data_IF_065902405783
#
_entry.id   IF_065902405783
#
_cell.length_a   1.000
_cell.length_b   1.000
_cell.length_c   1.000
_cell.angle_alpha   90.00
_cell.angle_beta   90.00
_cell.angle_gamma   90.00
#
_symmetry.space_group_name_H-M   'P 1'
#
loop_
_entity.id
_entity.type
_entity.pdbx_description
1 polymer ?
#
# COMPACT_ATOMS: atom_id res chain seq x y z
N UNK A 1 21.41 -1.25 -3.28
CA UNK A 1 22.83 -0.49 -4.06
C UNK A 1 23.53 -1.94 -4.49
N UNK A 2 24.18 -1.21 -5.84
CA UNK A 2 24.82 -2.07 -6.51
C UNK A 2 25.68 -2.47 -5.22
N UNK A 3 25.80 -3.59 -5.55
CA UNK A 3 27.31 -4.14 -4.98
C UNK A 3 28.22 -4.44 -5.80
N UNK A 4 29.50 -3.14 -5.59
CA UNK A 4 30.45 -2.95 -6.66
C UNK A 4 31.50 -4.06 -6.60
N UNK A 5 31.41 -4.99 -7.07
CA UNK A 5 32.54 -5.88 -7.21
C UNK A 5 33.43 -6.12 -8.66
N UNK A 6 32.86 -5.23 -9.56
CA UNK A 6 33.12 -5.04 -10.76
C UNK A 6 33.97 -4.07 -11.18
N UNK A 7 34.98 -3.74 -11.36
CA UNK A 7 35.86 -2.46 -11.73
C UNK A 7 35.79 -1.94 -12.99
N UNK A 8 34.58 -2.36 -13.89
CA UNK A 8 34.17 -2.19 -14.98
C UNK A 8 32.68 -1.34 -14.85
N UNK A 9 32.28 -0.66 -13.22
CA UNK A 9 31.21 0.11 -13.62
C UNK A 9 31.46 1.51 -14.17
N UNK A 10 30.88 1.90 -14.67
CA UNK A 10 30.75 3.30 -14.87
C UNK A 10 31.40 4.00 -13.78
N UNK A 11 32.41 5.28 -13.84
CA UNK A 11 32.61 5.86 -12.48
C UNK A 11 31.24 6.42 -11.50
N UNK A 12 30.06 7.12 -12.68
CA UNK A 12 29.26 8.18 -12.24
C UNK A 12 28.02 6.90 -12.23
N UNK A 13 27.29 6.87 -11.28
CA UNK A 13 26.21 5.77 -10.72
C UNK A 13 25.60 6.75 -9.99
N UNK A 14 24.11 6.66 -9.85
CA UNK A 14 22.99 7.24 -9.68
C UNK A 14 21.74 6.44 -8.86
N UNK A 15 21.87 6.44 -7.94
CA UNK A 15 20.55 6.05 -6.94
C UNK A 15 19.49 6.78 -6.94
N UNK A 16 18.58 6.93 -8.04
CA UNK A 16 17.22 8.05 -7.81
C UNK A 16 16.09 7.26 -7.31
N UNK A 17 15.19 7.78 -6.06
CA UNK A 17 14.23 7.43 -5.30
C UNK A 17 13.29 8.94 -5.62
N UNK A 18 12.28 8.23 -5.13
CA UNK A 18 10.80 9.38 -5.12
C UNK A 18 10.50 8.81 -3.69
N UNK A 19 10.05 9.94 -3.08
CA UNK A 19 9.44 10.11 -2.09
C UNK A 19 8.53 10.89 -2.00
N UNK A 20 7.48 10.37 -1.25
CA UNK A 20 6.18 11.37 -1.00
C UNK A 20 4.66 10.53 -0.69
N UNK A 21 3.86 10.90 0.25
CA UNK A 21 3.05 11.18 1.63
C UNK A 21 2.36 9.56 1.53
N UNK A 22 2.35 8.30 0.43
CA UNK A 22 1.80 6.86 0.39
C UNK A 22 2.92 6.34 -0.04
N UNK A 23 3.83 6.55 -0.39
CA UNK A 23 5.07 5.78 -1.37
C UNK A 23 6.59 5.38 -0.67
N UNK A 24 6.70 5.89 -0.13
CA UNK A 24 8.07 5.88 0.54
C UNK A 24 8.73 7.56 2.00
N UNK A 25 9.10 6.48 2.64
CA UNK A 25 9.87 7.80 3.81
C UNK A 25 11.40 8.13 3.04
N UNK A 26 11.68 9.64 3.22
CA UNK A 26 12.62 10.23 2.22
C UNK A 26 13.79 9.95 3.19
N UNK A 27 14.32 8.27 3.33
CA UNK A 27 15.57 8.35 3.94
C UNK A 27 16.72 7.14 3.26
N UNK A 28 17.85 7.99 2.86
CA UNK A 28 18.62 7.02 2.20
C UNK A 28 19.63 6.55 2.69
N UNK A 29 20.16 5.38 2.81
CA UNK A 29 21.50 4.96 3.54
C UNK A 29 22.21 4.53 2.15
N UNK A 30 24.01 4.75 2.38
CA UNK A 30 24.77 4.62 1.72
C UNK A 30 25.35 3.49 2.62
N UNK A 31 25.65 1.94 2.59
CA UNK A 31 25.47 0.62 3.17
C UNK A 31 27.36 0.26 2.77
N UNK A 32 28.00 0.16 3.56
CA UNK A 32 29.69 -0.62 3.16
C UNK A 32 29.69 -1.35 3.55
N UNK A 33 31.02 -1.83 3.74
CA UNK A 33 31.32 -3.56 3.69
C UNK A 33 30.66 -3.79 5.61
N UNK A 34 30.21 -5.46 4.97
CA UNK A 34 29.95 -5.95 6.54
C UNK A 34 28.17 -5.31 6.92
N UNK A 35 27.86 -5.03 6.00
CA UNK A 35 26.49 -3.79 6.42
C UNK A 35 26.20 -3.01 7.10
N UNK A 36 27.36 -2.24 7.34
CA UNK A 36 27.41 -1.24 8.45
C UNK A 36 27.30 0.24 7.57
N UNK A 37 26.74 1.25 8.05
CA UNK A 37 26.47 2.35 7.82
C UNK A 37 27.46 3.14 7.09
N UNK A 38 27.50 3.74 6.01
CA UNK A 38 28.26 4.57 5.89
C UNK A 38 27.92 6.35 6.18
N UNK A 39 26.37 6.17 5.37
CA UNK A 39 26.15 7.16 5.38
C UNK A 39 24.54 7.50 5.25
N UNK A 40 23.56 7.99 6.56
CA UNK A 40 22.17 7.99 6.14
C UNK A 40 21.36 9.50 5.93
N UNK A 41 20.96 9.60 5.26
CA UNK A 41 20.43 11.05 4.75
C UNK A 41 18.97 10.90 5.19
N UNK A 42 18.22 11.94 6.20
CA UNK A 42 16.70 11.76 6.36
C UNK A 42 16.18 13.21 5.84
N UNK A 43 15.40 13.62 5.66
CA UNK A 43 14.49 14.77 5.15
C UNK A 43 13.41 15.03 5.85
N UNK A 44 13.09 15.99 6.80
CA UNK A 44 12.11 16.37 7.43
C UNK A 44 10.28 16.25 7.23
N UNK A 45 10.63 16.51 5.47
CA UNK A 45 9.16 16.62 4.97
C UNK A 45 8.62 15.02 4.22
N UNK A 46 8.56 14.68 4.81
CA UNK A 46 7.80 13.05 4.31
C UNK A 46 6.15 13.72 3.86
N UNK A 47 5.68 14.76 3.15
CA UNK A 47 4.62 15.04 2.60
C UNK A 47 4.66 15.34 1.55
N UNK A 48 5.50 16.14 1.07
CA UNK A 48 5.54 16.70 -0.44
C UNK A 48 6.84 15.74 -1.27
N UNK A 49 6.20 15.64 -2.54
CA UNK A 49 7.63 15.16 -3.22
C UNK A 49 8.60 15.47 -3.37
N UNK A 50 9.38 14.86 -2.95
CA UNK A 50 11.20 14.85 -2.58
C UNK A 50 11.54 13.81 -3.47
N UNK A 51 12.58 14.53 -5.02
CA UNK A 51 13.48 13.03 -5.59
C UNK A 51 14.80 13.21 -4.61
N UNK A 52 15.21 12.32 -4.51
CA UNK A 52 16.65 12.52 -3.76
C UNK A 52 17.66 11.49 -4.40
N UNK A 53 18.37 11.43 -4.63
CA UNK A 53 19.80 10.91 -5.95
C UNK A 53 21.03 10.60 -4.34
N UNK A 54 21.53 9.24 -4.44
CA UNK A 54 22.33 9.20 -3.53
C UNK A 54 23.58 8.65 -5.10
N UNK A 55 24.71 8.89 -5.16
CA UNK A 55 25.53 8.28 -6.49
C UNK A 55 26.84 8.65 -5.88
N UNK A 56 27.91 8.84 -7.08
CA UNK A 56 29.10 8.99 -7.66
C UNK A 56 29.47 10.23 -8.27
N UNK A 57 30.10 11.45 -7.86
CA UNK A 57 30.19 12.41 -9.09
C UNK A 57 31.06 11.75 -9.93
N UNK A 58 31.10 11.98 -11.18
CA UNK A 58 32.14 11.27 -12.19
C UNK A 58 33.07 12.34 -12.51
N UNK A 59 33.11 13.53 -12.44
CA UNK A 59 33.98 14.47 -12.56
C UNK A 59 34.93 14.49 -11.04
N UNK A 60 34.82 14.20 -10.14
CA UNK A 60 34.80 14.41 -8.78
C UNK A 60 35.21 12.95 -8.07
N UNK A 61 34.68 12.19 -8.13
CA UNK A 61 34.77 10.99 -7.83
C UNK A 61 34.72 10.77 -6.09
N UNK A 62 33.65 11.81 -6.26
CA UNK A 62 32.91 11.97 -4.53
C UNK A 62 31.46 11.53 -4.38
N UNK A 63 31.12 11.04 -3.44
CA UNK A 63 30.04 10.20 -2.84
C UNK A 63 29.41 11.72 -3.22
N UNK A 64 27.99 12.11 -3.60
CA UNK A 64 26.90 12.82 -3.25
C UNK A 64 25.65 13.00 -2.72
N UNK A 65 25.07 13.58 -2.52
CA UNK A 65 24.02 13.74 -1.89
C UNK A 65 23.11 14.81 -2.68
N UNK A 66 21.83 14.58 -3.27
CA UNK A 66 20.96 15.54 -3.48
C UNK A 66 19.23 15.26 -3.43
N UNK A 67 18.97 16.26 -3.08
CA UNK A 67 17.34 16.00 -2.75
C UNK A 67 16.82 17.43 -3.44
N UNK A 68 15.47 16.96 -4.54
CA UNK A 68 15.08 17.99 -5.25
C UNK A 68 13.44 18.01 -4.57
N UNK A 69 13.13 19.53 -4.72
CA UNK A 69 11.79 19.84 -3.68
C UNK A 69 10.92 21.15 -4.73
N UNK A 70 10.03 20.94 -4.99
CA UNK A 70 9.21 21.73 -5.85
C UNK A 70 9.77 21.88 -7.08
N UNK A 71 10.01 19.80 -7.63
CA UNK A 71 9.56 19.90 -8.81
C UNK A 71 8.63 19.92 -10.06
N UNK A 72 7.63 20.26 -9.49
CA UNK A 72 6.24 20.72 -10.17
C UNK A 72 5.63 22.12 -9.32
N UNK A 73 4.71 22.78 -10.39
CA UNK A 73 4.28 23.43 -9.70
C UNK A 73 2.98 23.17 -8.52
N UNK A 74 3.23 24.40 -7.72
CA UNK A 74 2.47 23.65 -6.23
C UNK A 74 1.39 25.18 -5.94
N UNK A 75 0.67 24.51 -5.62
CA UNK A 75 -0.38 26.12 -4.99
C UNK A 75 0.93 26.70 -3.97
N UNK A 76 0.32 28.49 -3.82
CA UNK A 76 1.05 29.50 -3.34
C UNK A 76 1.15 28.87 -1.98
N UNK A 77 2.15 28.83 -1.11
CA UNK A 77 2.74 28.40 0.54
C UNK A 77 3.11 29.67 1.08
N UNK A 78 2.92 29.85 2.10
CA UNK A 78 4.04 30.52 3.19
C UNK A 78 5.79 29.97 3.14
N UNK A 79 6.51 30.69 3.84
CA UNK A 79 7.92 29.87 3.76
C UNK A 79 7.76 28.75 4.74
N UNK A 80 8.44 27.81 3.95
CA UNK A 80 9.03 26.61 4.66
C UNK A 80 10.31 26.06 5.17
N UNK A 81 10.45 25.42 6.11
CA UNK A 81 11.53 24.75 6.83
C UNK A 81 11.66 23.22 6.43
N UNK A 82 12.85 22.86 5.46
CA UNK A 82 13.28 21.95 5.18
C UNK A 82 14.89 21.36 6.08
N UNK A 83 14.72 20.34 7.21
CA UNK A 83 15.82 19.82 7.66
C UNK A 83 16.37 18.69 7.02
N UNK A 84 17.47 18.49 6.95
CA UNK A 84 18.22 17.40 6.39
C UNK A 84 19.14 16.45 7.33
N UNK A 85 18.81 15.67 8.17
CA UNK A 85 19.33 14.97 8.86
C UNK A 85 20.66 13.87 8.30
N UNK A 86 21.66 13.86 8.99
CA UNK A 86 23.30 12.87 8.02
C UNK A 86 23.46 12.33 9.56
N UNK A 87 23.65 10.77 9.24
CA UNK A 87 24.06 9.68 10.69
C UNK A 87 24.91 8.91 9.97
N UNK A 88 26.33 9.23 10.37
CA UNK A 88 27.69 8.62 9.66
C UNK A 88 28.52 7.67 10.75
N UNK A 89 27.18 7.32 11.95
CA UNK A 89 28.02 6.72 12.71
C UNK A 89 28.17 4.85 12.10
N UNK A 90 29.06 4.61 12.30
CA UNK A 90 28.99 3.24 11.77
C UNK A 90 28.86 1.97 12.77
N UNK A 91 27.26 2.08 12.67
CA UNK A 91 26.55 0.91 13.38
C UNK A 91 26.05 -0.01 11.79
N UNK A 92 24.72 -0.85 12.03
CA UNK A 92 24.18 -1.54 11.35
C UNK A 92 23.25 -0.69 10.49
N UNK A 93 23.21 -0.85 9.28
CA UNK A 93 22.45 -0.11 8.24
C UNK A 93 20.99 0.20 8.97
N UNK A 94 20.60 -0.80 9.30
CA UNK A 94 19.05 -0.87 9.70
C UNK A 94 18.61 -0.30 10.79
N UNK A 95 19.86 0.02 11.80
CA UNK A 95 19.72 1.13 13.03
C UNK A 95 19.57 2.50 12.35
N UNK A 96 20.76 2.67 11.62
CA UNK A 96 21.00 4.45 11.06
C UNK A 96 19.28 4.49 10.48
N UNK A 97 18.55 3.83 9.85
CA UNK A 97 17.56 3.88 9.15
C UNK A 97 16.35 4.28 10.25
N UNK A 98 16.49 3.02 11.24
CA UNK A 98 15.45 3.27 12.33
C UNK A 98 15.71 4.86 13.28
N UNK A 99 16.79 5.33 13.43
CA UNK A 99 16.98 6.17 13.93
C UNK A 99 16.40 7.29 12.88
N UNK A 100 16.72 7.59 11.59
CA UNK A 100 15.69 8.07 11.26
C UNK A 100 14.65 8.15 11.04
N UNK A 101 13.53 7.52 10.79
CA UNK A 101 12.54 7.25 11.30
C UNK A 101 11.67 7.35 12.60
N UNK A 102 12.02 7.05 13.66
CA UNK A 102 12.13 8.03 15.04
C UNK A 102 12.45 9.54 14.75
N UNK A 103 13.24 10.07 13.92
CA UNK A 103 13.28 11.44 13.80
C UNK A 103 12.36 12.32 13.22
N UNK A 104 11.77 11.41 12.13
CA UNK A 104 10.72 11.97 11.16
C UNK A 104 9.47 11.62 12.25
N UNK A 105 9.52 11.15 12.81
CA UNK A 105 7.95 11.20 13.89
C UNK A 105 7.55 12.07 14.84
N UNK A 106 8.94 12.75 15.07
CA UNK A 106 9.43 13.74 16.45
C UNK A 106 9.11 14.62 15.32
N UNK A 107 8.30 15.16 13.96
CA UNK A 107 7.99 16.53 12.99
C UNK A 107 6.89 16.81 13.81
N UNK A 108 6.83 17.99 13.94
CA UNK A 108 5.08 19.05 14.02
C UNK A 108 4.36 18.08 13.48
N UNK A 109 4.60 17.84 12.32
CA UNK A 109 3.51 17.71 11.00
C UNK A 109 3.01 16.46 10.54
N UNK A 110 3.93 15.57 11.48
CA UNK A 110 3.75 14.29 10.95
C UNK A 110 3.12 13.60 12.39
N UNK A 111 1.92 13.25 12.58
CA UNK A 111 1.19 12.78 13.68
C UNK A 111 0.70 11.06 12.88
N UNK A 112 1.29 10.34 13.57
CA UNK A 112 1.37 8.68 13.08
C UNK A 112 -0.04 8.19 13.86
N UNK A 113 -1.28 7.56 12.97
CA UNK A 113 -2.38 6.89 13.78
C UNK A 113 -2.37 5.83 14.48
N UNK A 114 -3.13 6.03 15.87
CA UNK A 114 -2.64 5.19 16.70
C UNK A 114 -3.20 3.98 15.67
N UNK A 115 -2.11 2.68 16.19
CA UNK A 115 -2.06 1.56 15.34
C UNK A 115 -3.10 0.61 16.35
N UNK A 116 -4.28 -0.58 15.90
CA UNK A 116 -4.90 -1.48 16.79
C UNK A 116 -3.68 -2.48 17.08
N UNK A 117 -3.57 -3.24 18.11
CA UNK A 117 -2.51 -3.85 18.36
C UNK A 117 -2.26 -5.26 17.73
N UNK A 118 -4.14 -5.73 16.90
CA UNK A 118 -4.14 -6.66 16.29
C UNK A 118 -3.37 -6.28 14.83
N UNK A 119 -3.11 -5.08 14.55
CA UNK A 119 -2.47 -5.11 13.54
C UNK A 119 -0.49 -5.44 13.46
N UNK A 120 -0.77 -5.55 14.88
CA UNK A 120 1.39 -6.05 15.09
C UNK A 120 1.38 -7.27 15.30
N UNK A 121 -0.05 -8.43 14.80
CA UNK A 121 0.29 -9.81 14.89
C UNK A 121 0.14 -10.37 13.07
N UNK A 122 0.59 -11.48 13.51
CA UNK A 122 0.69 -12.27 11.97
C UNK A 122 -0.91 -12.28 11.29
N UNK A 123 -0.80 -12.59 9.53
CA UNK A 123 -1.55 -12.56 9.45
C UNK A 123 -1.99 -13.32 8.22
N UNK A 124 -2.35 -14.16 7.78
CA UNK A 124 -2.48 -15.04 6.62
C UNK A 124 -3.50 -13.80 5.32
N UNK A 125 -2.77 -14.17 4.02
CA UNK A 125 -3.50 -13.78 2.76
C UNK A 125 -3.91 -14.52 2.49
N UNK A 126 -5.01 -14.52 1.30
CA UNK A 126 -5.80 -15.58 0.42
C UNK A 126 -4.79 -15.43 -0.67
N UNK A 127 -4.31 -14.15 -1.33
CA UNK A 127 -3.97 -13.78 -2.36
C UNK A 127 -2.65 -14.68 -2.73
N UNK A 128 -1.90 -15.42 -2.05
CA UNK A 128 -0.57 -15.79 -2.58
C UNK A 128 -0.53 -18.03 -2.78
N UNK A 129 -2.24 -17.79 -2.23
CA UNK A 129 -1.85 -19.66 -2.40
C UNK A 129 -3.35 -19.89 -3.44
N UNK A 130 -4.30 -18.82 -3.65
CA UNK A 130 -5.82 -18.94 -4.40
C UNK A 130 -5.73 -18.24 -5.12
N UNK A 131 -5.00 -16.80 -5.65
CA UNK A 131 -5.45 -15.85 -6.36
C UNK A 131 -7.05 -15.40 -6.05
N UNK A 132 -7.24 -15.29 -7.38
CA UNK A 132 -8.93 -14.86 -6.81
C UNK A 132 -9.91 -16.35 -7.41
N UNK A 133 -9.28 -17.51 -7.16
CA UNK A 133 -9.97 -18.68 -7.66
C UNK A 133 -10.16 -19.46 -5.95
N UNK A 134 -10.92 -18.50 -5.25
CA UNK A 134 -11.35 -18.51 -3.81
C UNK A 134 -12.35 -18.69 -3.21
N UNK A 135 -12.75 -19.52 -2.47
CA UNK A 135 -13.94 -20.56 -1.72
C UNK A 135 -14.28 -20.04 -0.67
N UNK A 136 -15.09 -20.23 -0.04
CA UNK A 136 -15.52 -20.38 2.12
C UNK A 136 -15.22 -21.54 2.56
N UNK A 137 -15.52 -22.57 2.21
CA UNK A 137 -15.15 -23.81 2.64
C UNK A 137 -13.39 -24.20 2.40
N UNK A 138 -12.70 -23.86 1.69
CA UNK A 138 -11.14 -23.66 1.40
C UNK A 138 -10.65 -23.24 2.26
N UNK A 139 -10.88 -21.53 2.47
CA UNK A 139 -10.41 -20.54 3.11
C UNK A 139 -10.89 -21.11 4.76
N UNK A 140 -11.94 -21.16 5.24
CA UNK A 140 -12.26 -22.02 6.49
C UNK A 140 -11.37 -22.45 7.35
N UNK A 141 -10.76 -23.82 6.25
CA UNK A 141 -9.67 -24.99 6.38
C UNK A 141 -8.46 -24.18 6.47
N UNK A 142 -7.94 -23.45 5.61
CA UNK A 142 -6.66 -22.65 5.99
C UNK A 142 -6.25 -21.80 6.81
N UNK A 143 -7.80 -21.23 7.41
CA UNK A 143 -7.94 -20.65 8.75
C UNK A 143 -7.56 -21.03 10.00
N UNK A 144 -7.86 -23.02 9.87
CA UNK A 144 -8.20 -23.52 11.40
C UNK A 144 -6.34 -24.22 11.44
N UNK A 145 -5.86 -24.01 10.21
CA UNK A 145 -4.35 -24.36 10.23
C UNK A 145 -3.53 -23.20 10.54
N UNK A 146 -3.93 -21.66 10.33
CA UNK A 146 -3.06 -20.59 10.06
C UNK A 146 -3.14 -20.27 12.03
N UNK A 147 -4.47 -20.60 12.66
CA UNK A 147 -4.07 -20.69 13.76
C UNK A 147 -3.16 -20.79 14.65
N UNK A 148 -3.17 -22.52 14.47
CA UNK A 148 -1.69 -22.58 14.68
C UNK A 148 -0.40 -22.54 14.85
N UNK A 149 -0.39 -21.44 13.89
CA UNK A 149 1.04 -20.75 13.71
C UNK A 149 1.22 -19.79 14.04
N UNK A 150 -0.04 -19.34 14.89
CA UNK A 150 -0.47 -18.12 15.50
C UNK A 150 -0.95 -16.81 14.77
N UNK A 151 -1.28 -17.00 13.78
CA UNK A 151 -1.59 -15.92 12.93
C UNK A 151 -3.59 -15.78 13.30
N UNK A 152 -3.55 -14.50 13.47
CA UNK A 152 -4.81 -13.57 13.77
C UNK A 152 -5.89 -13.12 13.74
N UNK A 153 -5.17 -12.97 11.97
CA UNK A 153 -6.33 -12.14 11.06
C UNK A 153 -5.94 -12.91 9.56
N UNK A 154 -7.15 -13.33 8.95
CA UNK A 154 -7.49 -13.13 7.72
C UNK A 154 -7.61 -12.00 6.77
N UNK A 155 -6.91 -11.77 5.36
CA UNK A 155 -7.37 -11.21 4.65
C UNK A 155 -7.78 -12.00 3.32
N UNK A 156 -9.15 -12.06 2.86
CA UNK A 156 -9.90 -12.74 1.99
C UNK A 156 -9.67 -11.84 0.73
N UNK A 157 -8.63 -11.89 0.12
CA UNK A 157 -8.39 -11.24 -1.31
C UNK A 157 -9.06 -11.01 -1.96
N UNK A 158 -9.19 -10.19 -3.30
CA UNK A 158 -9.66 -10.31 -4.59
C UNK A 158 -10.26 -11.94 -5.18
N UNK A 159 -11.56 -11.49 -5.51
CA UNK A 159 -12.45 -12.89 -6.39
C UNK A 159 -13.77 -13.69 -5.48
N UNK A 160 -13.67 -12.46 -4.45
CA UNK A 160 -14.90 -12.86 -3.16
C UNK A 160 -16.09 -12.65 -4.13
N UNK A 161 -15.91 -11.56 -4.80
CA UNK A 161 -16.85 -11.01 -5.83
C UNK A 161 -17.33 -11.60 -7.10
N UNK A 162 -16.46 -12.56 -7.57
CA UNK A 162 -16.70 -12.57 -8.46
C UNK A 162 -17.53 -13.96 -8.46
N UNK A 163 -18.66 -13.92 -9.79
CA UNK A 163 -19.29 -15.22 -9.99
C UNK A 163 -18.20 -16.38 -10.71
N UNK A 164 -16.99 -15.78 -11.77
CA UNK A 164 -16.59 -16.14 -12.73
C UNK A 164 -15.12 -15.98 -12.71
N UNK A 165 -14.18 -16.57 -12.73
CA UNK A 165 -12.69 -16.05 -13.28
C UNK A 165 -12.63 -15.12 -13.76
N UNK A 166 -11.92 -14.09 -13.65
CA UNK A 166 -11.95 -13.20 -14.76
C UNK A 166 -11.36 -12.22 -15.41
N UNK A 167 -9.84 -13.86 -15.27
CA UNK A 167 -8.70 -13.60 -16.38
C UNK A 167 -7.73 -12.51 -15.73
N UNK A 168 -8.03 -12.27 -14.71
CA UNK A 168 -7.07 -11.50 -13.75
C UNK A 168 -7.76 -10.02 -14.05
N UNK A 169 -8.49 -9.92 -14.48
CA UNK A 169 -9.17 -8.48 -14.90
C UNK A 169 -10.15 -8.04 -13.81
N UNK A 170 -10.22 -6.49 -13.72
CA UNK A 170 -11.18 -5.99 -12.98
C UNK A 170 -12.39 -5.44 -13.55
N UNK A 171 -13.02 -5.94 -14.42
CA UNK A 171 -13.94 -6.07 -14.98
C UNK A 171 -15.62 -6.18 -14.64
N UNK A 172 -15.46 -6.89 -13.32
CA UNK A 172 -16.80 -6.84 -12.38
C UNK A 172 -16.73 -6.47 -11.15
N UNK A 173 -15.14 -5.84 -10.58
CA UNK A 173 -15.34 -4.67 -9.53
C UNK A 173 -16.58 -3.52 -9.36
N UNK A 174 -16.81 -3.15 -8.50
CA UNK A 174 -17.41 -2.27 -8.06
C UNK A 174 -18.76 -2.27 -7.35
N UNK A 175 -19.33 -3.78 -7.79
CA UNK A 175 -20.52 -3.32 -7.12
C UNK A 175 -20.96 -4.45 -6.09
N UNK A 176 -19.23 -4.90 -5.74
CA UNK A 176 -19.17 -5.52 -4.31
C UNK A 176 -20.49 -6.43 -4.01
N UNK A 177 -20.43 -7.13 -4.37
CA UNK A 177 -21.84 -8.30 -3.63
C UNK A 177 -20.89 -9.76 -4.12
N UNK A 178 -21.59 -10.34 -2.79
CA UNK A 178 -20.58 -11.86 -2.91
C UNK A 178 -21.18 -12.52 -3.68
N UNK A 179 -19.90 -12.97 -4.48
CA UNK A 179 -20.40 -14.66 -5.59
C UNK A 179 -21.36 -15.47 -4.70
N UNK A 180 -22.38 -15.98 -5.06
CA UNK A 180 -23.25 -16.96 -4.35
C UNK A 180 -22.54 -18.16 -4.61
N UNK A 181 -22.03 -18.34 -5.97
CA UNK A 181 -21.71 -19.42 -6.16
C UNK A 181 -20.34 -19.74 -5.43
N UNK A 182 -19.32 -19.01 -4.57
CA UNK A 182 -18.18 -19.10 -4.07
C UNK A 182 -18.35 -19.03 -2.35
N UNK A 183 -19.27 -17.84 -2.07
CA UNK A 183 -19.81 -17.12 -0.72
C UNK A 183 -21.46 -17.19 -0.43
N UNK A 184 -22.20 -18.35 -0.56
CA UNK A 184 -23.47 -18.38 -0.57
C UNK A 184 -23.83 -17.25 0.68
N UNK A 185 -23.25 -17.20 1.96
CA UNK A 185 -23.36 -16.41 2.72
C UNK A 185 -22.27 -16.04 3.89
N UNK A 186 -21.97 -14.75 3.75
CA UNK A 186 -21.23 -14.03 3.62
C UNK A 186 -20.33 -13.88 5.53
N UNK A 187 -21.72 -13.37 6.06
CA UNK A 187 -22.07 -13.37 7.05
C UNK A 187 -21.46 -14.73 7.86
N UNK A 188 -21.84 -16.40 7.56
CA UNK A 188 -22.13 -17.25 8.24
C UNK A 188 -20.19 -17.76 7.95
N UNK A 189 -19.78 -17.55 6.63
CA UNK A 189 -18.65 -17.68 6.56
C UNK A 189 -17.35 -16.56 7.85
N UNK A 190 -17.48 -15.86 7.89
CA UNK A 190 -17.25 -14.51 8.58
C UNK A 190 -17.35 -14.89 9.94
N UNK A 191 -18.64 -15.64 10.26
CA UNK A 191 -18.57 -16.24 11.62
C UNK A 191 -17.74 -17.67 12.01
N UNK A 192 -17.87 -18.39 11.28
CA UNK A 192 -17.04 -19.40 11.32
C UNK A 192 -15.41 -19.35 11.63
N UNK A 193 -15.16 -18.33 11.11
CA UNK A 193 -13.30 -17.86 11.00
C UNK A 193 -13.48 -17.01 12.79
N UNK A 194 -14.26 -16.28 12.99
CA UNK A 194 -14.65 -16.29 14.28
C UNK A 194 -14.18 -17.01 15.45
N UNK A 195 -15.18 -17.81 15.05
CA UNK A 195 -15.61 -18.91 15.76
C UNK A 195 -13.71 -19.55 16.05
N UNK A 196 -13.04 -19.13 15.15
CA UNK A 196 -11.76 -19.79 15.14
C UNK A 196 -10.80 -19.11 16.00
N UNK A 197 -11.30 -17.78 16.64
CA UNK A 197 -10.13 -16.77 17.29
C UNK A 197 -9.99 -15.78 15.97
N UNK A 198 -9.86 -15.75 14.80
CA UNK A 198 -9.55 -15.35 13.83
C UNK A 198 -10.53 -13.88 13.86
N UNK A 199 -9.99 -12.50 13.25
CA UNK A 199 -10.58 -11.57 12.67
C UNK A 199 -10.52 -11.80 10.86
N UNK A 200 -11.92 -10.94 10.67
CA UNK A 200 -11.47 -11.26 9.00
C UNK A 200 -11.60 -9.55 8.47
N UNK A 201 -10.84 -9.29 7.46
CA UNK A 201 -10.40 -8.53 6.35
C UNK A 201 -11.01 -8.65 5.07
N UNK A 202 -11.91 -7.72 4.34
CA UNK A 202 -12.02 -8.03 3.00
C UNK A 202 -11.37 -7.10 2.55
N UNK A 203 -11.03 -7.53 0.63
CA UNK A 203 -10.12 -6.68 -0.41
C UNK A 203 -11.07 -5.95 -0.96
N UNK A 204 -10.97 -4.52 -1.34
CA UNK A 204 -11.44 -4.26 -2.09
C UNK A 204 -10.88 -3.19 -3.14
N UNK A 205 -10.66 -3.36 -4.09
CA UNK A 205 -10.55 -2.11 -5.10
C UNK A 205 -10.64 -0.36 -5.18
N UNK A 206 -10.93 0.13 -4.39
CA UNK A 206 -11.76 1.30 -3.84
C UNK A 206 -12.22 1.87 -4.91
N UNK A 207 -11.20 2.28 -5.95
CA UNK A 207 -12.13 3.20 -7.18
C UNK A 207 -12.37 2.27 -8.26
N UNK A 208 -11.99 1.15 -8.59
CA UNK A 208 -12.42 0.51 -10.01
C UNK A 208 -14.22 0.32 -9.66
N UNK A 209 -14.31 0.39 -11.07
CA UNK A 209 -15.86 0.53 -11.38
C UNK A 209 -15.40 -0.38 -12.84
N UNK A 210 -15.97 -1.81 -12.90
CA UNK A 210 -15.66 -2.61 -13.90
C UNK A 210 -16.42 -2.14 -14.88
N UNK A 211 -15.89 -2.49 -16.64
CA UNK A 211 -16.76 -2.39 -17.86
C UNK A 211 -17.84 -3.25 -17.35
N UNK A 212 -18.59 -4.56 -16.66
CA UNK A 212 -19.46 -4.96 -17.08
C UNK A 212 -20.03 -5.46 -15.66
N UNK A 213 -19.59 -4.24 -14.83
CA UNK A 213 -20.32 -4.40 -13.46
C UNK A 213 -21.76 -3.31 -13.46
N UNK A 214 -23.18 -3.90 -12.67
CA UNK A 214 -23.77 -3.35 -12.92
C UNK A 214 -23.85 -1.31 -12.64
N UNK A 215 -22.44 -0.95 -11.39
CA UNK A 215 -22.33 0.37 -11.52
C UNK A 215 -21.84 0.95 -12.58
N UNK A 216 -21.66 0.59 -13.11
CA UNK A 216 -20.76 0.93 -14.81
C UNK A 216 -22.08 1.64 -15.44
N UNK A 217 -22.88 1.42 -15.54
CA UNK A 217 -24.28 1.67 -15.91
C UNK A 217 -24.93 3.20 -14.94
N UNK A 218 -24.52 3.18 -13.59
CA UNK A 218 -24.56 4.34 -12.46
C UNK A 218 -23.89 4.81 -13.13
N UNK A 219 -22.74 5.20 -12.71
CA UNK A 219 -21.31 6.02 -12.24
C UNK A 219 -20.47 6.10 -13.47
N UNK A 220 -20.81 5.58 -14.69
CA UNK A 220 -20.21 5.58 -15.85
C UNK A 220 -19.53 7.21 -16.42
N UNK A 221 -20.42 7.90 -16.24
CA UNK A 221 -19.84 9.26 -16.39
C UNK A 221 -19.57 10.05 -15.59
N UNK A 222 -19.13 9.53 -13.88
CA UNK A 222 -18.80 10.17 -12.45
C UNK A 222 -17.20 9.17 -12.68
N UNK A 223 -16.43 9.33 -13.60
CA UNK A 223 -14.76 8.95 -13.51
C UNK A 223 -13.97 9.94 -14.24
N UNK A 224 -12.72 9.61 -13.47
CA UNK A 224 -11.54 10.38 -13.68
C UNK A 224 -11.13 9.92 -15.02
N UNK A 225 -10.56 8.62 -15.17
CA UNK A 225 -9.66 8.10 -16.53
C UNK A 225 -10.50 6.10 -16.17
N UNK A 226 -9.98 5.77 -17.49
CA UNK A 226 -10.52 4.35 -17.93
C UNK A 226 -9.21 3.53 -18.37
N UNK A 227 -8.99 2.77 -17.38
CA UNK A 227 -8.03 1.57 -17.13
C UNK A 227 -7.84 0.14 -18.69
N UNK A 228 -7.82 0.70 -20.03
CA UNK A 228 -8.31 -0.36 -20.86
C UNK A 228 -7.98 -1.50 -20.56
N UNK A 229 -6.52 -1.76 -20.45
CA UNK A 229 -6.05 -3.30 -19.87
C UNK A 229 -6.63 -3.64 -19.15
N UNK A 230 -7.13 -2.90 -18.17
CA UNK A 230 -7.59 -4.07 -17.17
C UNK A 230 -9.31 -3.73 -16.87
N UNK A 231 -9.97 -3.54 -17.95
CA UNK A 231 -11.23 -3.52 -18.49
C UNK A 231 -12.20 -2.76 -17.03
N UNK A 232 -11.20 -1.44 -16.78
CA UNK A 232 -12.05 -0.85 -15.37
C UNK A 232 -11.91 0.61 -15.55
N UNK A 233 -12.64 1.74 -15.29
CA UNK A 233 -12.89 2.77 -15.09
C UNK A 233 -12.45 3.11 -13.60
N UNK A 234 -12.02 4.43 -13.42
CA UNK A 234 -11.98 4.94 -11.77
C UNK A 234 -12.84 5.51 -11.71
N UNK A 235 -13.20 5.94 -10.38
CA UNK A 235 -14.34 6.37 -10.03
C UNK A 235 -13.76 7.71 -9.30
N UNK A 236 -14.37 8.86 -9.73
CA UNK A 236 -14.56 10.18 -9.31
C UNK A 236 -14.75 10.68 -8.20
N UNK A 237 -13.98 10.67 -7.15
CA UNK A 237 -14.76 11.00 -5.15
C UNK A 237 -15.01 12.42 -4.97
N UNK A 238 -14.73 13.15 -6.04
CA UNK A 238 -15.19 14.50 -6.08
C UNK A 238 -16.88 14.54 -6.41
N UNK A 239 -17.68 13.43 -7.23
CA UNK A 239 -18.69 13.47 -6.81
C UNK A 239 -19.50 12.83 -5.51
N UNK A 240 -20.65 13.76 -4.85
CA UNK A 240 -21.05 12.85 -3.48
C UNK A 240 -22.00 12.17 -3.66
N UNK A 241 -22.27 11.52 -4.78
CA UNK A 241 -22.85 10.33 -4.92
C UNK A 241 -21.67 9.19 -4.55
N UNK A 242 -20.66 9.22 -5.00
CA UNK A 242 -20.22 7.80 -5.53
C UNK A 242 -19.44 7.98 -4.17
N UNK A 243 -19.07 9.31 -3.28
CA UNK A 243 -18.84 9.07 -2.01
C UNK A 243 -19.50 8.16 -1.50
N UNK A 244 -21.06 8.77 -1.29
CA UNK A 244 -22.00 8.02 -0.56
C UNK A 244 -21.98 6.40 -0.75
N UNK A 245 -21.86 6.12 -2.07
CA UNK A 245 -22.04 4.66 -2.47
C UNK A 245 -21.15 3.76 -1.37
N UNK A 246 -19.36 4.65 -1.77
CA UNK A 246 -18.64 4.00 -1.23
C UNK A 246 -18.89 3.56 0.10
N UNK A 247 -19.01 4.51 0.35
CA UNK A 247 -19.38 4.53 2.35
C UNK A 247 -20.15 3.82 2.88
N UNK A 248 -21.52 3.69 2.16
CA UNK A 248 -22.78 2.67 2.32
C UNK A 248 -21.96 0.98 1.81
N UNK A 249 -21.28 1.02 0.80
CA UNK A 249 -20.46 -0.23 0.76
C UNK A 249 -19.67 -0.87 2.19
N UNK A 250 -18.96 0.13 2.78
CA UNK A 250 -18.03 -0.66 4.30
C UNK A 250 -18.90 -0.01 5.30
N UNK A 251 -20.02 0.14 4.81
CA UNK A 251 -20.67 0.11 6.44
C UNK A 251 -21.37 -1.13 6.61
N UNK A 252 -22.04 -1.44 5.43
CA UNK A 252 -22.77 -2.22 5.06
C UNK A 252 -22.20 -3.80 5.78
N UNK A 253 -21.01 -3.71 4.72
CA UNK A 253 -19.91 -5.03 5.09
C UNK A 253 -19.73 -5.15 6.40
N UNK A 254 -19.57 -3.98 7.35
CA UNK A 254 -19.17 -3.84 8.68
C UNK A 254 -20.10 -4.05 9.82
N UNK A 255 -21.51 -3.56 8.90
CA UNK A 255 -22.45 -4.75 10.02
C UNK A 255 -23.39 -5.45 9.72
N UNK A 256 -23.37 -5.75 8.00
CA UNK A 256 -24.18 -7.30 7.99
C UNK A 256 -23.42 -8.27 7.94
N UNK A 257 -21.90 -8.10 7.39
CA UNK A 257 -21.20 -9.59 7.63
C UNK A 257 -20.32 -9.39 8.75
N UNK A 258 -20.16 -8.39 9.78
CA UNK A 258 -19.45 -8.36 10.71
C UNK A 258 -18.23 -8.56 10.24
N UNK A 259 -17.27 -8.13 9.50
CA UNK A 259 -16.09 -7.86 9.52
C UNK A 259 -15.38 -7.29 10.31
N UNK A 260 -13.90 -7.67 10.56
CA UNK A 260 -13.10 -7.05 11.49
C UNK A 260 -12.30 -5.06 10.50
N UNK A 261 -12.17 -5.41 9.51
CA UNK A 261 -11.49 -4.63 8.86
C UNK A 261 -11.53 -4.76 7.10
N UNK A 262 -10.58 -4.16 6.46
CA UNK A 262 -10.95 -4.16 4.97
C UNK A 262 -9.12 -4.08 4.26
N UNK A 263 -8.65 -4.52 3.17
CA UNK A 263 -7.66 -4.10 2.21
C UNK A 263 -8.11 -3.38 1.41
N UNK A 264 -7.93 -2.20 1.81
CA UNK A 264 -8.15 -1.52 0.34
C UNK A 264 -7.04 -0.87 -0.76
N UNK A 265 -7.19 -1.75 -1.66
CA UNK A 265 -6.24 -1.58 -2.54
C UNK A 265 -6.78 -0.51 -3.61
N UNK A 266 -5.74 0.09 -4.67
CA UNK A 266 -5.38 0.62 -5.78
C UNK A 266 -6.29 2.45 -5.25
N UNK A 267 -5.75 2.77 -4.27
CA UNK A 267 -6.36 3.89 -3.83
C UNK A 267 -4.94 5.05 -4.67
N UNK A 268 -4.08 5.23 -4.93
CA UNK A 268 -2.85 5.70 -5.20
C UNK A 268 -3.63 5.87 -7.04
N UNK A 269 -4.53 4.84 -7.86
CA UNK A 269 -5.16 5.41 -9.07
C UNK A 269 -6.05 6.45 -8.82
N UNK A 270 -6.16 6.80 -8.02
CA UNK A 270 -7.22 8.40 -7.58
C UNK A 270 -6.37 9.41 -8.09
N UNK A 271 -5.40 9.24 -8.60
CA UNK A 271 -4.31 10.39 -8.98
C UNK A 271 -4.61 11.39 -10.02
#
# INVERSE_FOLDING_TARGET
TPLIENMCLPPDWLCEVYSELAWSVPINTAIGEASVNTATFSISDAFRKVITKLGINEYTSLPSYTAEFFTVPESPMGAQKISVRIDTRAIPYYEAINSGAEWLEQMPEYKPCMVPECALEPLYSTWYNFHQDIHDAPIIKECAEAVKYGMKTVIVDDGWELECLGGGLYRFCGDWEPAKSRFPNMAEFVEKIHEQGMKVMLWFSVPFVGDDSKLAKRFGKMTLTRRANLKTSILDPRFPEVREYLKNVYVTALKEWKLDGFKLDFIDNIS
#
